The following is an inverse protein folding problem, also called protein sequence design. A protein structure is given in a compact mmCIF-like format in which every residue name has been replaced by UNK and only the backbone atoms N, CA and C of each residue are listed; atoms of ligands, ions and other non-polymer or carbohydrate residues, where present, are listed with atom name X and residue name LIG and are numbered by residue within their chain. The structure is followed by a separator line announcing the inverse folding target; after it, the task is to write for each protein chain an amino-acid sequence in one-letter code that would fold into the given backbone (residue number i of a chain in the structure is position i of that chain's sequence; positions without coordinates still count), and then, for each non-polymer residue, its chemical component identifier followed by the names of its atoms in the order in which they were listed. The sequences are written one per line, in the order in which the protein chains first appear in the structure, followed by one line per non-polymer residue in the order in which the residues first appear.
data_IF_326197660140
#
_entry.id   IF_326197660140
#
_cell.length_a   1.000
_cell.length_b   1.000
_cell.length_c   1.000
_cell.angle_alpha   90.00
_cell.angle_beta   90.00
_cell.angle_gamma   90.00
#
_symmetry.space_group_name_H-M   'P 1'
#
loop_
_entity.id
_entity.type
_entity.pdbx_description
1 polymer ?
#
# COMPACT_ATOMS: atom_id res chain seq x y z
N UNK A 1 -10.12 -3.44 9.46
CA UNK A 1 -11.03 -4.58 9.28
C UNK A 1 -11.98 -5.21 10.71
N UNK A 2 -11.67 -4.68 11.55
CA UNK A 2 -12.17 -5.39 13.10
C UNK A 2 -12.32 -4.30 13.62
N UNK A 3 -12.58 -2.90 13.49
CA UNK A 3 -13.28 -2.07 13.74
C UNK A 3 -14.67 -2.65 14.15
N UNK A 4 -15.15 -2.21 15.47
CA UNK A 4 -16.45 -2.52 15.81
C UNK A 4 -17.80 -1.25 14.76
N UNK A 5 -16.99 -0.37 14.54
CA UNK A 5 -17.71 -0.08 13.04
C UNK A 5 -16.99 0.12 11.57
N UNK A 6 -17.45 -0.72 10.52
CA UNK A 6 -16.40 -0.76 9.60
C UNK A 6 -16.71 1.04 8.49
N UNK A 7 -15.18 0.61 8.88
CA UNK A 7 -14.98 1.88 8.04
C UNK A 7 -14.63 2.26 6.72
N UNK A 8 -15.53 2.96 6.14
CA UNK A 8 -15.57 2.68 4.09
C UNK A 8 -16.26 1.71 4.13
N UNK A 9 -17.94 1.65 4.60
CA UNK A 9 -18.87 1.21 4.11
C UNK A 9 -18.80 -0.48 3.20
N UNK A 10 -19.00 -1.09 2.11
CA UNK A 10 -18.89 -2.22 1.64
C UNK A 10 -17.68 -3.16 1.31
N UNK A 11 -16.54 -2.62 1.69
CA UNK A 11 -15.04 -3.25 1.76
C UNK A 11 -15.32 -3.94 3.57
N UNK A 12 -16.14 -3.72 4.12
CA UNK A 12 -16.01 -4.34 5.17
C UNK A 12 -15.89 -6.00 4.56
N UNK A 13 -15.02 -7.04 6.05
CA UNK A 13 -15.45 -8.38 5.55
C UNK A 13 -17.04 -9.17 5.58
N UNK A 14 -17.08 -9.95 5.03
CA UNK A 14 -18.75 -10.55 4.91
C UNK A 14 -19.46 -10.53 6.15
N UNK A 15 -20.46 -9.95 6.44
CA UNK A 15 -21.17 -10.07 7.31
C UNK A 15 -20.67 -11.07 8.48
N UNK A 16 -20.82 -12.42 7.79
CA UNK A 16 -20.82 -13.80 8.56
C UNK A 16 -19.55 -13.88 9.16
N UNK A 17 -18.12 -13.38 8.17
CA UNK A 17 -16.93 -13.17 8.82
C UNK A 17 -16.31 -12.53 9.77
N UNK A 18 -17.03 -11.18 9.88
CA UNK A 18 -17.11 -10.06 11.28
C UNK A 18 -17.87 -11.03 12.58
N UNK A 19 -18.85 -11.38 11.68
CA UNK A 19 -19.79 -12.46 13.11
C UNK A 19 -18.37 -13.39 14.14
N UNK A 20 -18.17 -14.19 13.04
CA UNK A 20 -17.00 -14.98 13.61
C UNK A 20 -16.03 -14.30 14.23
N UNK A 21 -14.89 -13.59 14.03
CA UNK A 21 -14.16 -12.15 14.47
C UNK A 21 -14.29 -12.08 15.83
N UNK A 22 -15.72 -11.62 15.84
CA UNK A 22 -16.23 -10.93 17.55
C UNK A 22 -16.67 -12.02 18.28
N UNK A 23 -16.29 -13.59 17.82
CA UNK A 23 -16.75 -14.74 18.98
C UNK A 23 -15.66 -15.41 18.89
N UNK A 24 -14.68 -15.23 18.04
CA UNK A 24 -13.55 -15.93 17.77
C UNK A 24 -12.59 -15.93 18.92
N UNK A 25 -12.41 -17.01 19.89
CA UNK A 25 -11.48 -16.99 21.25
C UNK A 25 -9.94 -17.53 21.10
N UNK A 26 -9.76 -17.82 20.27
CA UNK A 26 -8.29 -18.73 19.68
C UNK A 26 -7.65 -17.84 19.43
N UNK A 27 -6.26 -18.36 19.89
CA UNK A 27 -4.83 -17.53 20.23
C UNK A 27 -3.95 -18.09 19.82
N UNK A 28 -2.99 -18.27 18.91
CA UNK A 28 -1.39 -19.15 19.07
C UNK A 28 -0.75 -19.15 20.18
N UNK A 29 -0.36 -20.77 20.30
CA UNK A 29 0.34 -21.02 21.47
C UNK A 29 1.58 -19.97 21.40
N UNK A 30 2.19 -19.57 20.77
CA UNK A 30 3.24 -18.40 20.78
C UNK A 30 2.65 -17.14 22.00
N UNK A 31 1.37 -16.83 21.28
CA UNK A 31 0.98 -15.39 22.52
C UNK A 31 0.47 -16.28 23.83
N UNK A 32 0.24 -16.99 23.74
CA UNK A 32 -0.28 -17.44 25.46
C UNK A 32 0.67 -17.96 26.25
N UNK A 33 2.13 -18.45 25.54
CA UNK A 33 3.36 -18.40 26.21
C UNK A 33 3.73 -17.42 26.51
N UNK A 34 4.17 -16.25 25.71
CA UNK A 34 4.98 -15.16 26.14
C UNK A 34 3.59 -14.23 26.76
N UNK A 35 2.22 -14.20 26.77
CA UNK A 35 1.67 -13.46 28.00
C UNK A 35 1.71 -14.30 29.06
N UNK A 36 2.62 -15.56 29.45
CA UNK A 36 2.55 -16.00 30.56
C UNK A 36 3.80 -16.12 31.48
N UNK A 37 4.76 -16.03 30.55
CA UNK A 37 6.26 -15.23 30.76
C UNK A 37 6.07 -13.72 31.64
N UNK A 38 5.48 -12.72 30.78
CA UNK A 38 5.32 -11.71 31.41
C UNK A 38 3.98 -11.42 32.14
N UNK A 39 3.41 -12.09 32.71
CA UNK A 39 2.32 -12.36 33.56
C UNK A 39 1.21 -11.67 33.43
N UNK A 40 1.04 -11.14 31.70
CA UNK A 40 -0.35 -10.91 31.20
C UNK A 40 -1.08 -11.76 30.90
N UNK A 41 -2.23 -11.07 31.37
CA UNK A 41 -3.88 -11.39 30.88
C UNK A 41 -4.12 -11.28 29.51
N UNK A 42 -3.98 -12.50 28.55
CA UNK A 42 -4.94 -12.29 27.06
C UNK A 42 -6.64 -11.91 27.37
N UNK A 43 -7.02 -10.85 26.48
CA UNK A 43 -8.54 -10.75 26.66
C UNK A 43 -9.21 -11.91 25.94
N UNK A 44 -10.15 -12.36 26.13
CA UNK A 44 -11.11 -13.22 25.79
C UNK A 44 -11.46 -13.40 24.60
N UNK A 45 -11.60 -12.05 23.85
CA UNK A 45 -12.15 -12.71 22.31
C UNK A 45 -10.62 -12.25 21.23
N UNK A 46 -10.02 -12.87 20.41
CA UNK A 46 -8.83 -12.24 19.71
C UNK A 46 -8.50 -11.23 18.93
N UNK A 47 -9.85 -10.84 18.54
CA UNK A 47 -10.24 -9.41 18.01
C UNK A 47 -9.77 -8.28 19.26
N UNK A 48 -9.69 -8.21 20.45
CA UNK A 48 -9.66 -7.62 21.29
C UNK A 48 -8.18 -7.10 22.03
N UNK A 49 -7.54 -8.04 21.29
CA UNK A 49 -6.13 -8.18 21.25
C UNK A 49 -5.44 -6.81 20.34
N UNK A 50 -6.29 -6.32 19.53
CA UNK A 50 -5.84 -5.30 18.11
C UNK A 50 -6.30 -4.44 19.71
N UNK A 51 -6.95 -4.05 20.44
CA UNK A 51 -7.34 -3.18 20.99
C UNK A 51 -6.67 -2.43 22.25
N UNK A 52 -6.19 -1.19 21.99
CA UNK A 52 -5.58 -0.97 23.28
C UNK A 52 -6.44 0.71 23.54
N UNK A 53 -5.54 1.13 24.80
CA UNK A 53 -6.52 2.83 25.08
C UNK A 53 -6.68 3.90 24.19
N UNK A 54 -5.95 3.57 23.06
CA UNK A 54 -5.79 4.57 22.03
C UNK A 54 -5.46 3.88 20.93
N UNK A 55 -6.16 3.33 19.56
CA UNK A 55 -5.64 3.09 18.25
C UNK A 55 -5.29 3.85 17.82
N UNK A 56 -4.01 3.88 16.88
CA UNK A 56 -3.77 5.26 16.01
C UNK A 56 -3.97 4.33 14.31
N UNK A 57 -4.87 5.04 13.81
CA UNK A 57 -5.56 4.73 12.42
C UNK A 57 -4.30 5.44 11.31
N UNK A 58 -3.74 5.03 10.77
CA UNK A 58 -2.56 4.89 10.08
C UNK A 58 -3.11 5.40 8.27
N UNK A 59 -4.70 5.34 8.29
CA UNK A 59 -5.20 4.90 7.06
C UNK A 59 -5.08 6.54 5.83
N UNK A 60 -4.48 6.54 5.15
CA UNK A 60 -4.53 7.43 4.19
C UNK A 60 -5.95 8.44 4.02
N UNK A 61 -7.12 7.40 3.69
CA UNK A 61 -8.45 7.54 3.05
C UNK A 61 -9.20 7.89 4.45
N UNK A 62 -8.91 7.49 5.75
CA UNK A 62 -9.82 7.66 6.97
C UNK A 62 -9.46 9.42 7.04
N UNK A 63 -8.35 9.99 6.91
CA UNK A 63 -9.18 11.74 7.60
C UNK A 63 -9.09 12.23 5.78
N UNK A 64 -8.75 11.55 4.61
CA UNK A 64 -9.46 12.10 3.59
C UNK A 64 -10.90 12.61 3.67
N UNK A 65 -11.52 11.53 4.33
CA UNK A 65 -13.18 11.15 3.99
C UNK A 65 -13.84 11.76 5.43
N UNK A 66 -13.08 12.39 6.31
CA UNK A 66 -13.32 12.57 7.26
C UNK A 66 -14.30 11.47 7.93
N UNK A 67 -13.60 10.29 7.84
CA UNK A 67 -14.52 9.72 8.65
C UNK A 67 -14.82 9.74 10.13
N UNK A 68 -15.72 9.43 10.53
CA UNK A 68 -16.13 9.77 11.87
C UNK A 68 -15.53 7.93 12.87
N UNK A 69 -14.34 8.25 13.58
CA UNK A 69 -14.08 7.34 14.14
C UNK A 69 -14.81 7.32 15.82
N UNK A 70 -14.79 6.02 16.32
CA UNK A 70 -15.42 6.01 17.57
C UNK A 70 -14.04 5.22 18.65
N UNK A 71 -14.18 5.95 19.55
CA UNK A 71 -12.85 6.00 20.52
C UNK A 71 -13.11 3.94 20.64
N UNK A 72 -12.02 3.67 21.18
CA UNK A 72 -10.84 4.42 21.24
C UNK A 72 -9.91 4.38 19.74
N UNK A 73 -10.29 4.29 19.14
CA UNK A 73 -9.78 5.02 17.35
C UNK A 73 -9.72 6.15 16.99
N UNK A 74 -8.06 6.69 16.44
CA UNK A 74 -8.35 8.05 16.22
C UNK A 74 -7.62 7.87 14.93
N UNK A 75 -8.30 9.09 13.58
CA UNK A 75 -7.32 8.65 12.38
C UNK A 75 -6.07 9.63 12.98
N UNK A 76 -5.10 9.45 11.86
CA UNK A 76 -3.28 10.19 12.17
C UNK A 76 -3.14 10.25 10.63
N UNK A 77 -3.69 9.90 9.72
CA UNK A 77 -3.20 9.62 8.56
C UNK A 77 -1.91 8.65 8.07
N UNK A 78 -1.57 8.81 7.03
CA UNK A 78 -0.34 8.27 6.38
C UNK A 78 0.96 8.25 7.53
N UNK A 79 1.71 7.14 8.11
CA UNK A 79 2.83 6.96 8.73
C UNK A 79 3.90 6.08 7.55
N UNK A 80 4.53 6.69 7.06
CA UNK A 80 5.51 6.19 5.92
C UNK A 80 7.16 6.22 6.13
N UNK A 81 7.95 5.15 5.77
CA UNK A 81 9.40 5.16 6.13
C UNK A 81 10.23 6.13 4.75
N UNK A 82 11.10 7.04 5.18
CA UNK A 82 11.82 7.60 4.64
C UNK A 82 12.98 6.61 4.29
N UNK A 83 13.44 6.07 3.38
CA UNK A 83 14.16 5.38 3.06
C UNK A 83 15.86 6.95 2.69
N UNK A 84 16.73 6.85 3.47
CA UNK A 84 17.88 6.82 3.34
C UNK A 84 18.56 6.84 1.45
N UNK A 85 19.28 7.94 0.74
CA UNK A 85 19.55 7.59 -0.32
C UNK A 85 19.06 8.76 -1.16
N UNK A 86 19.80 8.27 -2.56
CA UNK A 86 19.81 9.23 -3.84
C UNK A 86 18.67 8.19 -4.96
N UNK A 87 17.77 9.34 -5.49
CA UNK A 87 17.35 8.50 -6.62
C UNK A 87 18.49 7.67 -7.94
N UNK A 88 18.03 6.60 -7.93
CA UNK A 88 18.48 5.97 -9.00
C UNK A 88 19.10 6.76 -10.54
N UNK A 89 20.07 6.67 -11.06
CA UNK A 89 20.61 7.55 -12.40
C UNK A 89 19.06 7.64 -13.59
N UNK A 90 19.02 6.73 -13.84
CA UNK A 90 17.67 6.71 -14.59
C UNK A 90 16.38 7.43 -14.36
N UNK A 91 16.13 7.60 -13.03
CA UNK A 91 15.29 8.63 -12.61
C UNK A 91 15.58 10.07 -12.61
N UNK A 92 17.31 10.23 -12.82
CA UNK A 92 17.55 11.98 -12.46
C UNK A 92 17.96 12.62 -13.97
N UNK A 93 18.02 11.34 -14.91
CA UNK A 93 18.39 11.47 -16.32
C UNK A 93 16.81 12.32 -17.01
N UNK A 94 17.23 13.05 -18.44
CA UNK A 94 16.17 13.29 -19.35
C UNK A 94 15.82 11.96 -19.65
N UNK A 95 14.37 11.50 -19.96
CA UNK A 95 14.05 10.46 -20.85
C UNK A 95 12.91 10.89 -21.83
N UNK A 96 12.56 10.14 -22.80
CA UNK A 96 12.03 10.35 -24.23
C UNK A 96 10.42 9.56 -23.87
N UNK A 97 10.44 8.58 -23.02
CA UNK A 97 9.54 7.71 -22.70
C UNK A 97 9.07 7.83 -21.55
N UNK A 98 8.13 7.17 -20.93
CA UNK A 98 7.85 7.58 -19.77
C UNK A 98 8.20 6.64 -18.74
N UNK A 99 8.24 6.83 -17.43
CA UNK A 99 8.65 6.15 -16.71
C UNK A 99 8.17 5.37 -15.87
N UNK A 100 8.06 4.15 -15.87
CA UNK A 100 6.50 3.06 -14.45
C UNK A 100 7.77 2.32 -13.84
N UNK A 101 7.43 3.21 -12.44
CA UNK A 101 7.64 2.17 -11.30
C UNK A 101 7.41 1.34 -11.06
N UNK A 102 8.26 -0.22 -10.57
CA UNK A 102 7.69 -1.47 -10.36
C UNK A 102 7.44 -1.78 -8.94
N UNK A 103 7.04 -2.17 -7.94
CA UNK A 103 7.44 -2.10 -6.59
C UNK A 103 6.77 -3.28 -6.09
N UNK A 104 7.08 -4.49 -6.25
CA UNK A 104 6.43 -5.75 -5.87
C UNK A 104 6.63 -6.48 -4.00
N UNK A 105 7.26 -5.27 -3.62
CA UNK A 105 7.61 -5.72 -2.23
C UNK A 105 8.70 -6.84 -1.67
N UNK A 106 8.12 -7.02 -0.68
CA UNK A 106 8.90 -8.99 0.23
C UNK A 106 8.26 -9.54 0.24
N UNK A 107 6.68 -9.58 0.08
CA UNK A 107 5.76 -9.94 -0.20
C UNK A 107 5.02 -10.42 -1.90
N UNK A 108 6.06 -10.07 -2.24
CA UNK A 108 5.20 -10.67 -3.89
C UNK A 108 5.76 -11.69 -4.38
N UNK A 109 5.36 -11.91 -5.78
CA UNK A 109 5.79 -13.63 -6.34
C UNK A 109 6.63 -12.95 -7.02
N UNK A 110 7.89 -13.66 -7.31
CA UNK A 110 8.91 -13.36 -8.24
C UNK A 110 8.38 -13.76 -9.89
N UNK A 111 7.80 -15.12 -10.32
CA UNK A 111 7.01 -15.21 -11.14
C UNK A 111 6.25 -14.82 -11.43
N UNK A 112 5.32 -13.61 -11.37
CA UNK A 112 4.15 -12.96 -11.67
C UNK A 112 4.96 -11.12 -12.09
N UNK A 113 6.01 -10.93 -11.33
CA UNK A 113 7.34 -10.05 -11.77
C UNK A 113 7.73 -10.45 -12.80
N UNK A 114 8.09 -11.52 -13.19
CA UNK A 114 9.04 -12.04 -14.05
C UNK A 114 8.01 -11.57 -15.47
N UNK A 115 6.91 -12.33 -15.22
CA UNK A 115 5.35 -12.02 -16.45
C UNK A 115 5.40 -11.09 -16.53
N UNK A 116 5.11 -9.76 -15.73
CA UNK A 116 4.70 -8.10 -16.00
C UNK A 116 5.88 -7.73 -16.59
N UNK A 117 7.19 -7.68 -16.29
CA UNK A 117 8.51 -7.51 -16.71
C UNK A 117 8.87 -7.65 -18.27
N UNK A 118 7.92 -8.93 -18.62
CA UNK A 118 8.37 -9.85 -20.45
C UNK A 118 7.14 -8.81 -20.46
N UNK A 119 6.76 -8.38 -20.61
CA UNK A 119 5.24 -7.52 -21.07
C UNK A 119 5.58 -6.23 -20.85
N UNK A 120 6.62 -5.82 -20.35
CA UNK A 120 7.09 -4.44 -20.80
C UNK A 120 7.75 -4.29 -20.96
N UNK A 121 8.74 -5.18 -21.22
CA UNK A 121 9.80 -4.93 -22.31
C UNK A 121 9.51 -5.00 -23.56
N UNK A 122 8.20 -5.10 -24.05
CA UNK A 122 8.21 -4.95 -25.29
C UNK A 122 7.36 -3.31 -25.12
N UNK A 123 7.09 -2.92 -24.35
CA UNK A 123 6.49 -1.64 -24.05
C UNK A 123 7.28 -0.05 -24.62
N UNK A 124 6.96 0.95 -24.67
CA UNK A 124 7.76 2.13 -25.51
C UNK A 124 7.97 2.58 -24.05
N UNK A 125 8.26 2.43 -22.77
CA UNK A 125 8.12 2.45 -22.05
C UNK A 125 9.79 2.19 -20.97
N UNK A 126 10.30 3.46 -20.13
CA UNK A 126 11.28 2.38 -19.26
C UNK A 126 10.68 2.18 -17.94
N UNK A 127 11.20 1.39 -17.50
CA UNK A 127 10.71 0.25 -15.93
C UNK A 127 11.57 0.44 -15.29
N UNK A 128 11.28 1.06 -14.27
CA UNK A 128 12.53 1.10 -12.69
C UNK A 128 11.69 0.14 -11.84
N UNK A 129 12.47 -0.72 -11.79
CA UNK A 129 12.43 -1.93 -10.55
C UNK A 129 12.88 -1.77 -9.33
N UNK A 130 11.93 -1.76 -8.14
CA UNK A 130 12.54 -1.54 -6.97
C UNK A 130 12.18 -2.27 -5.93
N UNK A 131 12.57 -2.97 -4.94
CA UNK A 131 11.55 -3.75 -3.60
C UNK A 131 12.74 -5.25 -3.83
N UNK A 132 11.94 -5.94 -2.83
CA UNK A 132 13.21 -6.77 -2.13
C UNK A 132 12.93 -8.39 -3.31
N UNK A 133 11.95 -8.44 -3.97
CA UNK A 133 11.89 -9.37 -4.74
C UNK A 133 12.82 -9.52 -6.21
N UNK A 134 13.63 -10.97 -5.64
CA UNK A 134 14.64 -10.84 -7.04
C UNK A 134 14.53 -11.85 -8.04
N UNK A 135 14.75 -11.81 -9.02
CA UNK A 135 14.70 -12.72 -10.19
C UNK A 135 15.79 -13.81 -10.19
N UNK A 136 15.81 -14.62 -10.95
CA UNK A 136 16.52 -15.96 -10.87
C UNK A 136 17.44 -15.43 -12.25
N UNK A 137 16.32 -15.49 -13.05
CA UNK A 137 16.76 -15.17 -14.56
C UNK A 137 16.50 -13.83 -15.31
N UNK A 138 17.48 -12.91 -15.82
CA UNK A 138 16.86 -12.10 -16.30
C UNK A 138 17.00 -11.46 -17.88
N UNK A 139 17.69 -12.44 -18.14
CA UNK A 139 17.86 -12.67 -19.87
C UNK A 139 17.32 -12.69 -20.84
N UNK A 140 15.47 -12.52 -20.61
CA UNK A 140 14.65 -12.46 -21.07
C UNK A 140 13.84 -10.95 -21.16
N UNK A 141 14.56 -10.08 -20.39
CA UNK A 141 14.29 -8.57 -20.18
C UNK A 141 14.79 -8.04 -21.13
N UNK A 142 14.24 -6.24 -21.57
CA UNK A 142 14.33 -5.31 -22.26
C UNK A 142 15.30 -4.57 -21.79
N UNK A 143 16.21 -3.54 -22.10
CA UNK A 143 17.22 -2.95 -22.27
C UNK A 143 16.58 -1.70 -20.86
N UNK A 144 15.03 -1.77 -21.46
CA UNK A 144 14.42 -0.50 -20.84
C UNK A 144 13.79 -1.54 -19.47
N UNK A 145 14.89 -2.30 -18.84
CA UNK A 145 14.26 -2.71 -17.43
C UNK A 145 15.33 -2.15 -16.55
N UNK A 146 15.47 -1.27 -15.80
CA UNK A 146 16.25 -1.19 -14.76
C UNK A 146 15.95 -1.22 -13.30
N UNK A 147 16.76 -2.44 -12.99
CA UNK A 147 16.54 -2.79 -11.71
C UNK A 147 17.40 -1.73 -9.98
N UNK A 148 16.67 -1.06 -9.58
CA UNK A 148 17.47 -0.42 -8.62
C UNK A 148 17.69 -0.98 -7.06
N UNK A 149 17.41 -1.95 -6.65
CA UNK A 149 17.11 -2.68 -5.26
C UNK A 149 16.08 -1.82 -4.50
N UNK A 150 17.03 -0.85 -3.20
CA UNK A 150 16.15 -0.27 -2.87
C UNK A 150 15.99 1.45 -2.93
N UNK A 151 14.78 1.36 -3.42
CA UNK A 151 14.30 3.13 -4.37
C UNK A 151 14.03 4.01 -3.02
N UNK A 152 14.92 5.21 -2.49
CA UNK A 152 14.32 6.25 -1.89
C UNK A 152 12.47 6.74 -2.04
N UNK A 153 11.58 5.88 -2.10
CA UNK A 153 10.54 6.07 -2.74
C UNK A 153 10.06 7.45 -3.01
N UNK A 154 9.96 7.95 -1.76
CA UNK A 154 9.12 9.41 -1.19
C UNK A 154 10.09 10.49 -1.90
N UNK A 155 10.59 10.09 -2.71
CA UNK A 155 11.56 11.07 -3.98
C UNK A 155 10.90 11.35 -5.53
N UNK A 156 10.41 9.80 -5.80
CA UNK A 156 9.79 10.06 -6.81
C UNK A 156 8.82 10.74 -7.72
N UNK A 157 8.02 11.45 -6.27
CA UNK A 157 7.21 12.54 -7.04
C UNK A 157 7.52 13.65 -8.16
N UNK A 158 7.21 13.19 -9.28
CA UNK A 158 7.35 13.65 -10.48
C UNK A 158 8.41 13.73 -11.72
N UNK A 159 8.84 12.17 -10.79
CA UNK A 159 9.36 11.71 -12.03
C UNK A 159 9.45 10.23 -12.36
N UNK A 160 8.10 9.70 -12.04
CA UNK A 160 7.87 8.76 -12.55
C UNK A 160 6.45 9.14 -13.27
N UNK A 161 5.84 8.26 -14.16
CA UNK A 161 4.24 8.61 -14.70
C UNK A 161 3.26 7.40 -14.41
N UNK A 162 3.81 6.56 -14.05
CA UNK A 162 2.57 5.38 -13.24
C UNK A 162 3.22 4.27 -12.62
N UNK A 163 2.91 3.59 -11.66
CA UNK A 163 3.18 2.57 -10.92
C UNK A 163 2.59 1.20 -11.16
N UNK A 164 3.33 0.05 -11.03
CA UNK A 164 2.35 -1.02 -10.71
C UNK A 164 2.91 -1.77 -9.50
N UNK A 165 2.46 -2.38 -8.83
CA UNK A 165 2.29 -2.84 -7.10
C UNK A 165 1.70 -4.11 -6.56
N UNK A 166 2.24 -4.96 -5.80
CA UNK A 166 1.27 -6.44 -5.53
C UNK A 166 0.28 -5.59 -4.28
N UNK A 167 0.23 -3.97 -3.65
CA UNK A 167 -0.83 -3.79 -2.83
C UNK A 167 -0.44 -3.47 -1.52
N UNK A 168 0.95 -4.19 -1.31
CA UNK A 168 1.25 -3.60 -0.04
C UNK A 168 1.22 -2.14 0.05
N UNK A 169 0.96 -1.76 1.49
CA UNK A 169 0.78 -0.41 1.98
C UNK A 169 1.82 0.56 1.58
N UNK A 170 3.08 0.29 2.11
CA UNK A 170 4.44 1.21 1.70
C UNK A 170 5.01 1.45 0.33
N UNK A 171 4.15 0.38 -0.75
CA UNK A 171 4.12 0.58 -2.31
C UNK A 171 2.94 1.54 -2.67
N UNK A 172 1.66 1.12 -2.15
CA UNK A 172 0.42 2.44 -2.85
C UNK A 172 1.21 3.39 -1.94
N UNK A 173 1.09 3.83 -0.40
CA UNK A 173 1.34 5.00 -0.46
C UNK A 173 2.71 5.78 -0.97
N UNK A 174 3.73 5.08 -1.57
CA UNK A 174 4.69 5.46 -2.47
C UNK A 174 3.82 5.70 -3.83
N UNK A 175 3.19 5.13 -4.34
CA UNK A 175 2.47 5.50 -5.57
C UNK A 175 1.91 7.10 -5.47
N UNK A 176 0.52 6.76 -3.90
CA UNK A 176 -0.37 8.09 -3.99
C UNK A 176 0.67 9.06 -3.56
N UNK A 177 1.46 8.95 -3.09
CA UNK A 177 2.68 10.10 -2.58
C UNK A 177 3.66 10.78 -3.98
N UNK A 178 3.59 9.89 -4.60
CA UNK A 178 4.11 10.31 -5.85
C UNK A 178 3.32 10.94 -6.97
N UNK A 179 1.68 10.71 -6.71
CA UNK A 179 0.93 11.45 -7.36
C UNK A 179 0.62 11.04 -8.57
N UNK A 180 0.65 9.63 -8.90
CA UNK A 180 0.68 9.22 -10.40
C UNK A 180 -0.57 8.26 -9.95
N UNK A 181 -0.86 7.59 -11.06
CA UNK A 181 -2.16 6.61 -11.39
C UNK A 181 -0.89 5.26 -11.07
N UNK A 182 -1.83 4.06 -10.81
CA UNK A 182 -0.98 2.72 -10.13
C UNK A 182 -2.11 1.48 -10.29
N UNK A 183 -1.36 0.39 -10.92
CA UNK A 183 -2.12 -0.51 -11.05
C UNK A 183 -1.67 -1.43 -9.98
N UNK A 184 -2.91 -2.19 -9.12
CA UNK A 184 -2.35 -3.55 -8.13
C UNK A 184 -2.80 -4.77 -8.42
N UNK A 185 -1.90 -5.52 -7.83
CA UNK A 185 -1.85 -7.18 -7.86
C UNK A 185 -1.99 -7.46 -6.49
N UNK A 186 -2.76 -7.94 -6.15
CA UNK A 186 -2.71 -8.47 -4.25
C UNK A 186 -2.48 -9.96 -4.44
N UNK A 187 -1.79 -10.52 -3.84
CA UNK A 187 -1.52 -11.00 -2.99
C UNK A 187 -1.77 -12.07 -2.04
N UNK A 188 -2.39 -10.74 -1.07
CA UNK A 188 -3.30 -11.07 0.37
C UNK A 188 -4.19 -9.86 0.33
N UNK A 189 -4.82 -10.35 1.60
CA UNK A 189 -6.71 -9.90 1.82
C UNK A 189 -6.25 -8.25 2.40
N UNK A 190 -4.66 -8.07 2.79
CA UNK A 190 -4.79 -6.78 2.87
C UNK A 190 -4.28 -5.81 1.88
N UNK A 191 -3.68 -6.49 1.60
CA UNK A 191 -3.21 -6.07 -0.43
C UNK A 191 -4.39 -5.56 -1.17
N UNK A 192 -5.33 -6.60 -1.05
CA UNK A 192 -6.32 -6.29 -2.13
C UNK A 192 -7.57 -5.30 -1.13
N UNK A 193 -7.34 -4.89 -0.04
CA UNK A 193 -8.06 -3.93 0.67
C UNK A 193 -6.99 -2.32 0.47
N UNK A 194 -5.95 -2.08 0.36
CA UNK A 194 -5.24 -1.06 0.15
C UNK A 194 -5.85 -0.97 -1.26
N UNK A 195 -5.82 -1.59 -2.56
CA UNK A 195 -5.74 -1.76 -4.17
C UNK A 195 -7.25 -0.95 -4.11
N UNK A 196 -8.00 -1.97 -3.55
CA UNK A 196 -9.05 -1.18 -3.37
C UNK A 196 -9.74 -0.08 -3.27
N UNK A 197 -9.48 0.47 -1.82
CA UNK A 197 -9.95 1.96 -1.35
C UNK A 197 -9.26 2.74 -2.51
N UNK A 198 -8.12 2.74 -3.28
CA UNK A 198 -7.56 3.69 -4.23
C UNK A 198 -8.53 3.67 -5.69
N UNK A 199 -9.04 2.22 -6.15
CA UNK A 199 -9.41 2.10 -6.97
C UNK A 199 -10.88 3.00 -6.82
N UNK A 200 -11.70 2.35 -5.94
CA UNK A 200 -13.00 3.58 -5.41
C UNK A 200 -12.30 5.33 -5.28
N UNK A 201 -11.67 5.46 -4.83
CA UNK A 201 -11.21 7.00 -5.13
C UNK A 201 -10.86 7.22 -6.56
N UNK A 202 -10.50 6.38 -7.27
CA UNK A 202 -10.63 6.44 -8.67
C UNK A 202 -9.17 6.79 -9.27
N UNK A 203 -7.77 6.74 -8.40
CA UNK A 203 -6.75 6.99 -8.84
C UNK A 203 -5.63 5.14 -8.80
N UNK A 204 -6.48 4.24 -8.57
CA UNK A 204 -5.90 3.18 -9.19
C UNK A 204 -6.66 1.97 -10.22
N UNK A 205 -6.12 1.00 -10.68
CA UNK A 205 -6.88 -0.39 -11.51
C UNK A 205 -6.64 -1.66 -10.43
N UNK A 206 -7.01 -2.71 -10.51
CA UNK A 206 -7.07 -3.84 -10.01
C UNK A 206 -6.76 -4.72 -11.40
N UNK A 207 -6.01 -5.53 -11.25
CA UNK A 207 -5.47 -6.47 -12.20
C UNK A 207 -4.74 -8.03 -11.28
N UNK A 208 -5.37 -9.12 -12.16
CA UNK A 208 -5.03 -10.33 -11.28
C UNK A 208 -3.95 -11.04 -12.18
N UNK A 209 -3.54 -12.22 -11.65
CA UNK A 209 -2.95 -13.47 -12.30
C UNK A 209 -3.15 -13.70 -13.83
N UNK A 210 -4.60 -13.49 -13.53
CA UNK A 210 -5.02 -13.94 -14.95
C UNK A 210 -4.77 -12.96 -16.00
N UNK A 211 -5.14 -11.50 -15.82
CA UNK A 211 -4.93 -11.09 -16.97
C UNK A 211 -3.29 -11.05 -17.04
N UNK A 212 -2.57 -10.79 -15.85
CA UNK A 212 -0.95 -11.10 -16.71
C UNK A 212 -0.81 -12.45 -17.40
N UNK A 213 -1.32 -13.80 -17.13
CA UNK A 213 -1.31 -14.92 -18.13
C UNK A 213 -1.73 -14.79 -19.48
N UNK A 214 -3.17 -13.95 -19.50
CA UNK A 214 -3.36 -13.45 -20.66
C UNK A 214 -3.07 -12.57 -21.77
N UNK A 215 -1.75 -11.24 -20.74
CA UNK A 215 -1.09 -11.18 -21.96
C UNK A 215 -1.58 -9.34 -21.54
N UNK A 216 -2.73 -9.07 -20.85
CA UNK A 216 -3.02 -7.76 -20.56
C UNK A 216 -2.65 -6.53 -19.76
N UNK A 217 -0.72 -6.85 -19.81
CA UNK A 217 -0.27 -6.17 -18.57
C UNK A 217 -0.22 -4.66 -19.52
N UNK A 218 0.12 -4.58 -21.06
CA UNK A 218 -0.17 -3.43 -21.62
C UNK A 218 -1.08 -2.69 -21.77
N UNK A 219 -2.75 -3.68 -21.82
CA UNK A 219 -3.68 -2.44 -22.19
C UNK A 219 -3.80 -1.66 -20.69
N UNK A 220 -3.19 -2.57 -19.53
CA UNK A 220 -3.49 -1.71 -18.15
C UNK A 220 -2.64 -0.92 -18.09
N UNK A 221 -1.13 -0.83 -18.64
CA UNK A 221 -0.65 0.24 -18.57
C UNK A 221 -1.03 1.85 -19.38
N UNK A 222 -1.46 1.29 -20.58
CA UNK A 222 -1.81 1.88 -21.80
C UNK A 222 -3.15 3.05 -21.34
N UNK A 223 -3.80 2.22 -20.27
CA UNK A 223 -5.10 3.09 -19.73
C UNK A 223 -4.33 3.85 -18.09
N UNK A 224 -3.68 3.22 -17.46
CA UNK A 224 -2.64 3.88 -16.45
C UNK A 224 -2.04 5.44 -17.46
N UNK A 225 -1.45 5.11 -18.37
CA UNK A 225 -1.07 6.41 -18.70
C UNK A 225 -1.71 7.16 -19.76
N UNK A 226 -3.10 7.30 -19.95
CA UNK A 226 -3.97 7.90 -20.86
C UNK A 226 -5.16 8.32 -20.34
N UNK A 227 -5.69 7.37 -19.53
CA UNK A 227 -6.99 7.85 -18.63
C UNK A 227 -6.51 9.24 -17.45
N UNK A 228 -6.69 10.21 -18.25
CA UNK A 228 -6.71 11.57 -17.65
C UNK A 228 -7.87 11.70 -16.25
N UNK A 229 -8.65 11.49 -16.25
CA UNK A 229 -9.20 11.84 -14.83
C UNK A 229 -8.33 10.46 -13.75
N UNK A 230 -8.59 9.48 -14.07
CA UNK A 230 -7.23 8.85 -13.15
C UNK A 230 -6.30 9.37 -12.62
N UNK A 231 -5.60 9.87 -13.98
CA UNK A 231 -3.86 11.06 -13.34
C UNK A 231 -4.19 12.48 -12.23
N UNK A 232 -5.74 12.97 -12.55
CA UNK A 232 -5.87 14.05 -12.09
C UNK A 232 -6.39 13.54 -10.62
N UNK A 233 -7.16 12.48 -10.19
CA UNK A 233 -7.21 12.02 -8.87
C UNK A 233 -6.05 11.51 -8.28
N UNK A 234 -4.73 10.95 -9.01
CA UNK A 234 -3.89 10.22 -8.76
C UNK A 234 -2.72 11.72 -7.54
N UNK A 235 -3.07 13.19 -8.89
CA UNK A 235 -2.35 14.37 -8.62
C UNK A 235 -2.75 14.95 -7.30
N UNK A 236 -3.96 14.84 -7.62
CA UNK A 236 -4.89 15.67 -6.22
C UNK A 236 -4.54 14.95 -4.75
N UNK A 237 -4.44 13.46 -5.05
CA UNK A 237 -4.18 12.56 -3.40
C UNK A 237 -2.92 12.84 -3.30
N UNK A 238 -1.66 13.04 -4.47
CA UNK A 238 -0.25 13.25 -3.80
C UNK A 238 -0.15 14.79 -3.42
N UNK A 239 -0.77 15.33 -3.75
CA UNK A 239 -0.97 17.34 -2.99
C UNK A 239 -1.49 16.72 -1.84
N UNK A 240 -2.21 16.01 -1.50
CA UNK A 240 -3.18 15.82 -0.18
C UNK A 240 -2.06 15.37 1.03
N UNK A 241 -1.70 14.30 0.18
CA UNK A 241 -0.88 13.51 0.70
C UNK A 241 0.94 14.28 1.36
N UNK A 242 1.23 14.62 0.37
CA UNK A 242 2.16 15.59 1.27
C UNK A 242 2.05 16.98 1.82
N UNK A 243 0.88 16.91 2.63
CA UNK A 243 0.56 18.19 3.67
C UNK A 243 0.20 17.33 4.88
N UNK A 244 -0.01 16.17 5.16
CA UNK A 244 0.24 15.05 5.89
C UNK A 244 1.09 14.69 6.84
N UNK A 245 1.26 15.09 7.88
CA UNK A 245 2.32 14.48 8.66
C UNK A 245 1.13 13.34 10.11
N UNK A 246 1.28 12.08 9.43
CA UNK A 246 0.73 11.74 10.05
C UNK A 246 1.65 10.81 11.55
N UNK A 247 2.93 11.29 11.58
CA UNK A 247 3.80 10.76 13.01
C UNK A 247 3.82 12.16 14.21
N UNK A 248 3.70 13.67 13.38
CA UNK A 248 3.43 14.40 14.64
C UNK A 248 2.46 14.12 14.78
N UNK A 249 0.90 14.05 13.94
CA UNK A 249 -0.66 13.92 14.58
C UNK A 249 -0.56 12.77 15.35
N UNK A 250 0.24 11.60 15.29
CA UNK A 250 0.15 10.20 16.60
C UNK A 250 0.97 11.04 17.54
N UNK A 251 2.03 11.39 17.73
CA UNK A 251 2.33 12.09 18.61
C UNK A 251 1.88 13.03 19.59
N UNK A 252 0.91 13.78 19.31
CA UNK A 252 -0.05 14.94 19.74
C UNK A 252 -0.81 14.12 20.29
N UNK A 253 -1.82 12.55 19.90
CA UNK A 253 -2.41 12.17 20.67
C UNK A 253 -2.25 11.39 21.51
N UNK A 254 -1.39 10.84 20.94
CA UNK A 254 -0.58 10.05 22.53
C UNK A 254 -0.33 11.05 23.61
N UNK A 255 0.03 12.34 23.28
CA UNK A 255 0.31 13.23 24.48
C UNK A 255 -0.80 13.42 24.86
N UNK A 256 -1.74 14.09 24.26
CA UNK A 256 -3.44 13.96 24.93
C UNK A 256 -3.82 13.49 25.78
N UNK A 257 -3.89 11.94 25.37
CA UNK A 257 -3.79 11.24 26.24
C UNK A 257 -3.41 10.53 27.49
N UNK A 258 -2.30 10.84 27.47
CA UNK A 258 -1.55 11.09 28.81
C UNK A 258 -1.64 12.48 29.89
N UNK A 259 -1.76 13.42 29.27
CA UNK A 259 -2.23 14.56 29.80
C UNK A 259 -3.74 14.06 30.18
N UNK A 260 -4.95 13.73 29.52
CA UNK A 260 -6.09 13.55 30.24
C UNK A 260 -5.68 12.45 31.24
N UNK A 261 -4.75 10.83 31.69
CA UNK A 261 -5.07 9.92 32.20
C UNK A 261 -4.15 10.32 33.47
N UNK A 262 -3.64 11.69 33.53
CA UNK A 262 -2.84 12.18 35.03
C UNK A 262 -4.12 12.78 35.79
#
# INVERSE_FOLDING_TARGET
YFSKKPVGGELAAPGWLRGVARVLSYKPASFTRVAREYGLRLPRRTVDMLSADVNLICSLFTQLRGDSLVEPDVGVGPIYYRAPGELPQIVREPRERPLIYVGMGSSGSADILAQVLRQLSAAPVDVLVGGGVQLSDTSMLGNNIHFAGTVPAHLLAGHIDASMTHGGEGTVQTACLAGVPFAGIAMQAEQSWNIEECVRYGNALRFTKNDVRRGNVRDILDRLLSDEGMRARARQLGEAMRTMDGAALAVEKIEDYLRAAR
#
